data_IF_993184341113
#
_entry.id   IF_993184341113
#
_cell.length_a   1.000
_cell.length_b   1.000
_cell.length_c   1.000
_cell.angle_alpha   90.00
_cell.angle_beta   90.00
_cell.angle_gamma   90.00
#
_symmetry.space_group_name_H-M   'P 1'
#
loop_
_entity.id
_entity.type
_entity.pdbx_description
1 polymer ?
#
# COMPACT_ATOMS: atom_id res chain seq x y z
N UNK A 1 -22.97 -3.55 -49.70
CA UNK A 1 -21.74 -3.18 -49.08
C UNK A 1 -22.02 -3.05 -47.76
N UNK A 2 -21.66 -3.67 -46.68
CA UNK A 2 -22.42 -3.68 -45.55
C UNK A 2 -20.46 -3.77 -44.77
N UNK A 3 -20.38 -2.90 -44.13
CA UNK A 3 -19.48 -2.10 -43.57
C UNK A 3 -19.87 -2.92 -41.94
N UNK A 4 -19.08 -3.82 -41.57
CA UNK A 4 -18.74 -4.50 -40.12
C UNK A 4 -17.83 -3.57 -39.10
N UNK A 5 -18.48 -2.71 -38.42
CA UNK A 5 -17.71 -1.91 -37.33
C UNK A 5 -17.87 -2.40 -35.89
N UNK A 6 -16.51 -3.56 -36.02
CA UNK A 6 -15.82 -3.98 -34.66
C UNK A 6 -15.43 -3.12 -33.90
N UNK A 7 -16.77 -3.11 -32.69
CA UNK A 7 -16.25 -1.78 -31.97
C UNK A 7 -15.08 -3.24 -30.83
N UNK A 8 -13.65 -2.97 -31.07
CA UNK A 8 -12.91 -3.12 -29.86
C UNK A 8 -12.81 -2.49 -28.88
N UNK A 9 -13.36 -3.34 -27.98
CA UNK A 9 -14.03 -2.95 -26.45
C UNK A 9 -12.39 -2.91 -25.72
N UNK A 10 -11.80 -1.96 -25.35
CA UNK A 10 -10.67 -2.20 -24.74
C UNK A 10 -11.02 -2.01 -22.95
N UNK A 11 -11.05 -2.88 -22.62
CA UNK A 11 -11.27 -3.10 -21.26
C UNK A 11 -9.83 -2.93 -20.42
N UNK A 12 -10.16 -1.42 -20.13
CA UNK A 12 -9.30 -1.21 -19.06
C UNK A 12 -9.38 -1.48 -17.77
N UNK A 13 -8.70 -2.55 -17.86
CA UNK A 13 -9.19 -3.53 -16.32
C UNK A 13 -8.00 -2.54 -15.03
N UNK A 14 -8.50 -2.00 -14.72
CA UNK A 14 -7.72 -1.38 -13.13
C UNK A 14 -7.48 -2.56 -12.39
N UNK A 15 -6.27 -2.75 -12.44
CA UNK A 15 -5.10 -4.04 -11.85
C UNK A 15 -5.34 -3.59 -10.08
N UNK A 16 -6.41 -4.29 -9.50
CA UNK A 16 -5.91 -4.64 -8.39
C UNK A 16 -5.29 -5.77 -7.84
N UNK A 17 -4.36 -5.54 -6.88
CA UNK A 17 -3.59 -6.87 -6.57
C UNK A 17 -4.04 -7.21 -5.50
N UNK A 18 -4.59 -7.83 -5.41
CA UNK A 18 -5.16 -8.86 -4.33
C UNK A 18 -4.64 -10.23 -3.66
N UNK A 19 -4.08 -9.89 -2.71
CA UNK A 19 -3.40 -11.47 -1.96
C UNK A 19 -4.07 -11.90 -0.70
N UNK A 20 -5.33 -12.80 -0.83
CA UNK A 20 -6.00 -13.58 0.17
C UNK A 20 -4.82 -14.39 1.04
N UNK A 21 -5.61 -14.44 1.96
CA UNK A 21 -4.53 -15.20 3.34
C UNK A 21 -4.07 -16.36 2.96
N UNK A 22 -4.70 -17.76 2.60
CA UNK A 22 -4.36 -18.84 1.81
C UNK A 22 -3.34 -18.75 0.80
N UNK A 23 -3.18 -17.27 -0.11
CA UNK A 23 -1.43 -16.98 -0.88
C UNK A 23 -0.46 -16.62 0.28
N UNK A 24 -1.13 -15.79 1.29
CA UNK A 24 -0.13 -14.98 2.38
C UNK A 24 0.86 -15.70 2.87
N UNK A 25 1.86 -16.00 2.54
CA UNK A 25 3.00 -17.06 3.73
C UNK A 25 3.36 -15.85 4.30
N UNK A 26 3.18 -15.62 5.31
CA UNK A 26 3.61 -14.69 6.16
C UNK A 26 4.83 -15.32 6.90
N UNK A 27 5.97 -15.02 6.72
CA UNK A 27 7.26 -15.37 7.48
C UNK A 27 7.22 -15.85 9.03
N UNK A 28 7.46 -16.55 10.14
CA UNK A 28 7.46 -16.51 11.01
C UNK A 28 8.57 -15.21 11.55
N UNK A 29 9.45 -15.11 11.20
CA UNK A 29 10.22 -13.91 11.23
C UNK A 29 9.85 -12.59 10.88
N UNK A 30 8.90 -12.48 10.14
CA UNK A 30 8.36 -10.88 10.01
C UNK A 30 8.03 -10.65 11.56
N UNK A 31 8.89 -9.34 11.93
CA UNK A 31 8.09 -8.51 13.00
C UNK A 31 7.28 -7.40 12.84
N UNK A 32 7.21 -7.19 11.19
CA UNK A 32 6.30 -5.89 11.14
C UNK A 32 5.69 -5.57 9.74
N UNK A 33 4.95 -5.06 9.62
CA UNK A 33 3.76 -5.20 8.35
C UNK A 33 4.61 -4.82 6.98
N UNK A 34 5.96 -4.38 7.27
CA UNK A 34 6.71 -4.58 6.35
C UNK A 34 7.23 -5.33 6.17
N UNK A 35 7.61 -5.86 6.67
CA UNK A 35 8.33 -7.07 6.38
C UNK A 35 7.82 -7.87 5.59
N UNK A 36 5.99 -7.66 5.88
CA UNK A 36 5.50 -8.46 5.13
C UNK A 36 5.05 -7.86 4.11
N UNK A 37 5.24 -6.61 3.63
CA UNK A 37 4.65 -6.24 2.59
C UNK A 37 6.29 -5.94 1.29
N UNK A 38 7.30 -5.76 1.61
CA UNK A 38 8.56 -5.66 1.03
C UNK A 38 8.77 -7.19 0.74
N UNK A 39 8.53 -7.01 -0.82
CA UNK A 39 9.39 -7.97 -1.43
C UNK A 39 8.24 -9.17 -2.00
N UNK A 40 6.98 -9.25 -1.48
CA UNK A 40 5.53 -9.74 -1.74
C UNK A 40 4.80 -9.04 -2.89
N UNK A 41 4.67 -7.42 -2.85
CA UNK A 41 4.11 -6.75 -4.05
C UNK A 41 5.08 -6.00 -5.06
N UNK A 42 5.25 -6.52 -6.04
CA UNK A 42 5.85 -5.77 -6.73
C UNK A 42 5.14 -4.43 -7.31
N UNK A 43 6.59 -3.61 -7.58
CA UNK A 43 5.85 -2.17 -7.56
C UNK A 43 5.57 -1.43 -6.39
N UNK A 44 6.11 -1.99 -5.18
CA UNK A 44 5.86 -1.07 -3.55
C UNK A 44 7.15 -0.83 -3.36
N UNK A 45 7.40 0.51 -2.98
CA UNK A 45 8.74 1.13 -2.51
C UNK A 45 8.48 1.58 -1.03
N UNK A 46 9.16 0.55 0.10
CA UNK A 46 9.59 1.38 0.91
C UNK A 46 10.20 2.62 1.01
N UNK A 47 10.20 3.73 1.96
CA UNK A 47 10.64 4.88 2.09
C UNK A 47 10.75 5.41 3.67
N UNK A 48 12.22 4.95 4.22
CA UNK A 48 12.46 5.14 5.71
C UNK A 48 12.18 3.84 6.71
N UNK A 49 12.33 3.03 5.78
CA UNK A 49 12.45 1.14 7.00
C UNK A 49 13.41 1.50 7.87
N UNK A 50 14.52 2.15 7.68
CA UNK A 50 15.80 1.62 8.70
C UNK A 50 15.60 3.05 9.21
N UNK A 51 14.43 2.76 10.41
CA UNK A 51 14.87 3.40 12.05
C UNK A 51 15.39 3.24 12.71
N UNK A 52 16.85 2.63 12.90
CA UNK A 52 17.51 2.56 13.79
C UNK A 52 18.68 3.19 13.55
N UNK A 53 19.18 4.24 12.40
CA UNK A 53 20.20 4.86 11.79
C UNK A 53 20.09 6.12 11.26
N UNK A 54 19.21 6.76 11.48
CA UNK A 54 18.92 8.10 11.34
C UNK A 54 19.17 9.19 11.89
N UNK A 55 20.64 8.91 12.30
CA UNK A 55 21.10 10.19 13.36
C UNK A 55 21.15 11.26 12.06
N UNK A 56 19.94 12.06 12.30
CA UNK A 56 20.20 13.35 11.45
C UNK A 56 21.04 14.74 12.41
N UNK A 57 22.86 14.49 12.13
CA UNK A 57 23.32 15.26 12.74
C UNK A 57 23.77 16.34 12.64
N UNK A 58 22.61 17.19 12.17
CA UNK A 58 22.01 18.69 12.57
C UNK A 58 21.32 18.96 12.96
N UNK A 59 20.37 17.92 13.59
CA UNK A 59 19.11 18.33 14.99
C UNK A 59 19.42 17.71 16.38
N UNK A 60 20.53 16.76 16.39
CA UNK A 60 20.44 16.35 18.08
C UNK A 60 19.08 15.44 17.99
N UNK A 61 18.29 15.57 17.50
CA UNK A 61 16.70 14.63 17.79
C UNK A 61 16.72 13.16 16.81
N UNK A 62 16.05 12.50 17.83
CA UNK A 62 16.02 10.90 17.19
C UNK A 62 14.85 11.01 17.17
N UNK A 63 14.38 11.39 15.61
CA UNK A 63 12.75 11.86 14.65
C UNK A 63 13.15 10.18 14.38
N UNK A 64 12.34 9.42 15.01
CA UNK A 64 11.18 8.52 14.68
C UNK A 64 10.63 8.48 12.98
N UNK A 65 11.33 8.32 11.90
CA UNK A 65 10.93 8.49 11.06
C UNK A 65 9.97 7.32 10.74
N UNK A 66 8.88 7.79 10.40
CA UNK A 66 7.45 6.80 10.32
C UNK A 66 7.59 6.16 8.94
N UNK A 67 7.82 4.65 8.68
CA UNK A 67 7.93 4.39 7.09
C UNK A 67 6.77 4.64 6.34
N UNK A 68 7.31 5.20 5.25
CA UNK A 68 6.29 5.49 3.95
C UNK A 68 6.06 4.49 3.02
N UNK A 69 5.37 4.56 2.25
CA UNK A 69 5.05 3.75 1.27
C UNK A 69 5.08 4.32 -0.15
N UNK A 70 5.30 3.98 -1.04
CA UNK A 70 5.15 4.32 -2.60
C UNK A 70 4.45 3.24 -3.26
N UNK A 71 3.49 3.34 -4.32
CA UNK A 71 3.05 2.57 -4.97
C UNK A 71 3.32 2.68 -6.36
N UNK A 72 3.89 1.97 -6.95
CA UNK A 72 3.62 2.48 -8.68
C UNK A 72 2.71 2.74 -9.45
N UNK A 73 2.71 3.56 -9.80
CA UNK A 73 1.37 4.42 -10.55
C UNK A 73 0.86 5.40 -10.02
N UNK A 74 1.08 5.36 -8.58
CA UNK A 74 0.50 6.86 -7.62
C UNK A 74 1.17 7.91 -8.11
N UNK A 75 0.22 8.98 -7.94
CA UNK A 75 0.85 10.86 -8.42
C UNK A 75 1.71 10.96 -8.19
N UNK A 76 3.02 11.23 -8.40
CA UNK A 76 4.19 11.71 -7.79
C UNK A 76 4.26 12.43 -8.77
N UNK A 77 4.20 14.20 -7.92
CA UNK A 77 4.60 15.38 -8.57
C UNK A 77 5.91 15.80 -7.96
N UNK A 78 6.60 16.53 -9.28
CA UNK A 78 7.55 17.17 -8.77
C UNK A 78 7.96 17.73 -6.97
N UNK A 79 6.50 18.04 -6.58
CA UNK A 79 6.50 18.94 -5.44
C UNK A 79 5.71 18.43 -4.21
N UNK A 80 5.51 17.04 -4.61
CA UNK A 80 4.12 15.95 -4.03
C UNK A 80 4.53 14.67 -4.20
N UNK A 81 5.03 13.96 -3.00
CA UNK A 81 5.45 12.38 -2.97
C UNK A 81 4.14 12.00 -2.08
N UNK A 82 3.12 11.39 -3.38
CA UNK A 82 1.73 10.69 -2.71
C UNK A 82 2.12 9.43 -2.08
N UNK A 83 1.97 9.59 -0.82
CA UNK A 83 2.18 8.08 0.10
C UNK A 83 0.92 7.57 0.14
N UNK A 84 1.06 6.27 0.05
CA UNK A 84 0.07 5.38 0.07
C UNK A 84 -1.00 5.64 1.62
N UNK A 85 -2.15 5.21 1.55
CA UNK A 85 -2.89 5.12 2.96
C UNK A 85 -3.22 3.85 3.28
N UNK A 86 -3.26 3.57 4.59
CA UNK A 86 -4.12 2.42 4.90
C UNK A 86 -5.31 2.30 5.28
N UNK A 87 -6.38 1.44 4.78
CA UNK A 87 -7.34 0.21 4.77
C UNK A 87 -7.00 -0.34 6.29
N UNK A 88 -7.17 0.03 7.77
CA UNK A 88 -7.80 -1.25 8.65
C UNK A 88 -8.97 -1.43 8.70
N UNK A 89 -9.41 -2.75 8.11
CA UNK A 89 -10.76 -3.51 8.75
C UNK A 89 -11.70 -2.36 8.28
N UNK A 90 -11.42 -1.30 7.39
CA UNK A 90 -12.66 0.23 7.00
C UNK A 90 -12.17 1.01 7.54
N UNK A 91 -11.25 1.46 8.42
CA UNK A 91 -10.48 2.13 9.27
C UNK A 91 -9.70 2.76 8.44
N UNK A 92 -9.56 4.06 8.06
CA UNK A 92 -8.48 4.86 7.00
C UNK A 92 -7.63 5.28 7.88
N UNK A 93 -6.40 4.65 7.77
CA UNK A 93 -5.23 5.75 8.41
C UNK A 93 -4.26 6.03 7.01
N UNK A 94 -3.58 7.93 7.50
CA UNK A 94 -2.40 8.10 6.90
C UNK A 94 -0.98 8.26 7.15
N UNK A 95 -1.44 7.61 8.24
CA UNK A 95 0.61 7.23 9.29
C UNK A 95 0.61 5.41 8.95
N UNK A 96 1.54 5.23 8.88
CA UNK A 96 2.01 3.76 9.35
C UNK A 96 1.43 3.18 10.52
N UNK A 97 0.51 2.19 10.46
CA UNK A 97 0.08 1.68 11.40
C UNK A 97 1.22 0.76 12.33
N UNK A 98 1.70 1.14 13.26
CA UNK A 98 2.88 0.09 13.82
C UNK A 98 2.07 -1.01 14.83
N UNK A 99 0.50 -0.86 15.12
CA UNK A 99 0.16 -1.44 16.25
C UNK A 99 -0.47 -2.88 15.39
N UNK A 100 0.27 -3.20 13.92
CA UNK A 100 -0.68 -4.37 13.37
C UNK A 100 0.39 -5.32 13.76
N UNK A 101 0.09 -6.57 14.18
CA UNK A 101 0.66 -7.94 14.55
C UNK A 101 0.85 -8.43 13.01
N UNK A 102 1.82 -8.76 12.79
CA UNK A 102 2.03 -9.30 10.77
C UNK A 102 1.00 -10.73 11.35
N UNK A 103 1.43 -11.45 11.99
CA UNK A 103 0.99 -13.00 12.19
C UNK A 103 -0.75 -12.96 12.74
N UNK A 104 -1.77 -11.63 12.79
CA UNK A 104 -2.68 -11.41 12.80
C UNK A 104 -3.35 -10.84 11.35
N UNK A 105 -2.66 -10.98 10.10
CA UNK A 105 -3.24 -10.42 9.25
C UNK A 105 -3.83 -11.37 8.54
N UNK A 106 -5.19 -11.34 7.84
CA UNK A 106 -5.65 -12.35 6.84
C UNK A 106 -5.18 -11.79 5.64
N UNK A 107 -5.94 -10.83 4.84
CA UNK A 107 -5.21 -10.52 3.94
C UNK A 107 -4.64 -8.90 3.75
N UNK A 108 -4.11 -9.07 2.55
CA UNK A 108 -3.89 -8.11 1.95
C UNK A 108 -3.73 -7.56 0.42
N UNK A 109 -4.76 -6.09 0.11
CA UNK A 109 -4.84 -5.69 -1.20
C UNK A 109 -4.36 -4.37 -1.62
N UNK A 110 -3.23 -4.56 -2.65
CA UNK A 110 -3.06 -3.09 -2.56
C UNK A 110 -3.43 -2.65 -3.88
N UNK A 111 -4.05 -1.48 -3.43
CA UNK A 111 -5.12 -0.57 -4.69
C UNK A 111 -4.28 0.69 -5.05
N UNK A 112 -4.01 0.89 -6.47
CA UNK A 112 -3.57 1.44 -7.17
C UNK A 112 -4.29 2.86 -7.03
N UNK A 113 -3.50 3.79 -7.13
CA UNK A 113 -4.25 5.27 -6.93
C UNK A 113 -5.55 5.85 -8.03
N UNK A 114 -6.00 5.04 -8.71
CA UNK A 114 -7.28 5.63 -9.67
C UNK A 114 -8.32 4.60 -8.76
N UNK A 115 -7.93 3.36 -8.45
CA UNK A 115 -8.74 2.47 -7.59
C UNK A 115 -8.90 3.03 -6.54
N UNK A 116 -7.69 3.20 -5.68
CA UNK A 116 -7.47 4.14 -4.35
C UNK A 116 -8.22 5.49 -4.23
N UNK A 117 -8.28 6.01 -5.32
CA UNK A 117 -8.71 7.31 -5.29
C UNK A 117 -10.12 7.44 -5.77
N UNK A 118 -10.86 6.14 -6.08
CA UNK A 118 -12.59 6.05 -6.27
C UNK A 118 -13.23 5.52 -5.02
N UNK A 119 -12.38 4.95 -3.88
CA UNK A 119 -12.83 4.51 -2.84
C UNK A 119 -12.52 5.29 -1.51
N UNK A 120 -11.73 5.83 -2.14
CA UNK A 120 -10.91 6.63 -0.64
C UNK A 120 -11.29 8.51 -1.01
N UNK A 121 -11.16 8.91 -2.14
CA UNK A 121 -11.14 10.41 -2.53
C UNK A 121 -9.21 10.74 -2.54
N UNK A 122 -9.35 11.98 -3.03
CA UNK A 122 -8.41 12.58 -3.11
C UNK A 122 -7.06 12.22 -2.38
N UNK A 123 -7.10 11.93 -0.48
CA UNK A 123 -6.22 11.39 0.50
C UNK A 123 -5.71 10.53 0.32
N UNK A 124 -6.12 9.22 -0.76
CA UNK A 124 -5.56 8.32 -1.73
C UNK A 124 -4.99 8.20 -2.39
N UNK A 125 -4.49 9.37 -3.43
CA UNK A 125 -3.96 9.38 -4.71
C UNK A 125 -2.58 8.93 -4.85
N UNK A 126 -1.89 8.69 -3.65
CA UNK A 126 -0.68 7.24 -3.74
C UNK A 126 -1.32 6.43 -3.53
N UNK A 127 -2.37 5.72 -3.30
CA UNK A 127 -2.59 4.44 -3.82
C UNK A 127 -3.19 3.91 -2.14
N UNK A 128 -3.64 2.82 -2.00
CA UNK A 128 -3.77 2.05 -0.25
C UNK A 128 -3.69 1.12 -0.36
N UNK A 129 -3.57 0.33 0.76
CA UNK A 129 -3.01 -0.71 0.78
C UNK A 129 -4.13 -1.30 2.41
N UNK A 130 -4.81 -2.41 1.66
CA UNK A 130 -5.97 -2.68 2.68
C UNK A 130 -5.75 -3.99 3.05
N UNK A 131 -6.31 -3.69 4.68
CA UNK A 131 -5.57 -4.53 5.40
C UNK A 131 -6.92 -5.26 6.14
N UNK A 132 -6.82 -6.26 6.55
CA UNK A 132 -7.52 -7.42 6.92
C UNK A 132 -7.39 -8.32 8.06
N UNK A 133 -7.85 -7.50 9.51
CA UNK A 133 -7.41 -9.02 10.20
C UNK A 133 -8.34 -10.43 10.72
N UNK A 134 -7.72 -11.34 11.22
CA UNK A 134 -7.88 -12.31 11.54
C UNK A 134 -9.17 -12.12 12.78
N UNK A 135 -9.93 -12.69 12.57
CA UNK A 135 -11.08 -12.34 14.12
C UNK A 135 -12.15 -11.31 13.70
N UNK A 136 -12.29 -10.45 13.06
CA UNK A 136 -13.12 -9.29 12.98
C UNK A 136 -14.17 -9.51 11.53
N UNK A 137 -14.89 -10.83 11.80
CA UNK A 137 -16.12 -11.19 10.97
C UNK A 137 -17.39 -10.76 12.26
#
# INVERSE_FOLDING_TARGET
FILLFASILINCSSSSETVSSSKLSISPAALTLIDVIAGKFPGVKVIGDNVANYLDYHKNTLESVSPKILIRGGSQSINYNAYAVYDVDGLLYTDYPTFIDPQQIKSITILRSLAATNKYGGVARGGAIVIRLKGTE
#
